data_IF_812809061767
#
_entry.id   IF_812809061767
#
_cell.length_a   1.000
_cell.length_b   1.000
_cell.length_c   1.000
_cell.angle_alpha   90.00
_cell.angle_beta   90.00
_cell.angle_gamma   90.00
#
_symmetry.space_group_name_H-M   'P 1'
#
loop_
_entity.id
_entity.type
_entity.pdbx_description
1 polymer ?
#
# COMPACT_ATOMS: atom_id res chain seq x y z
N UNK A 1 -6.35 22.27 16.77
CA UNK A 1 -6.37 20.90 14.85
C UNK A 1 -5.72 21.85 13.89
N UNK A 2 -6.80 23.33 13.29
CA UNK A 2 -6.00 23.61 12.41
C UNK A 2 -4.54 24.28 12.30
N UNK A 3 -3.95 24.48 13.29
CA UNK A 3 -2.23 24.54 13.60
C UNK A 3 -1.39 23.58 13.29
N UNK A 4 -2.16 22.51 13.82
CA UNK A 4 -1.20 21.08 13.71
C UNK A 4 -0.92 20.76 12.31
N UNK A 5 0.35 20.54 11.88
CA UNK A 5 0.77 20.06 10.19
C UNK A 5 1.07 19.03 10.37
N UNK A 6 1.18 18.39 9.29
CA UNK A 6 1.48 16.87 8.93
C UNK A 6 2.84 16.53 8.91
N UNK A 7 3.94 17.32 9.22
CA UNK A 7 5.02 17.29 9.93
C UNK A 7 5.05 16.88 11.09
N UNK A 8 4.18 17.00 11.75
CA UNK A 8 4.25 16.96 13.25
C UNK A 8 3.86 15.74 13.69
N UNK A 9 2.75 14.85 12.99
CA UNK A 9 2.33 13.64 12.91
C UNK A 9 2.86 12.82 12.11
N UNK A 10 3.53 13.05 11.27
CA UNK A 10 4.00 12.02 9.71
C UNK A 10 5.33 10.85 10.27
N UNK A 11 5.01 9.90 10.05
CA UNK A 11 6.61 8.65 10.01
C UNK A 11 7.29 9.35 8.85
N UNK A 12 8.26 9.27 9.83
CA UNK A 12 9.78 9.89 9.12
C UNK A 12 10.59 8.65 8.51
N UNK A 13 10.08 7.50 9.43
CA UNK A 13 11.26 6.02 8.69
C UNK A 13 9.81 5.52 7.99
N UNK A 14 9.82 5.78 7.23
CA UNK A 14 8.70 5.00 5.23
C UNK A 14 9.40 3.78 5.30
N UNK A 15 8.77 2.52 5.09
CA UNK A 15 9.21 1.55 4.33
C UNK A 15 8.63 1.35 3.12
N UNK A 16 9.39 1.98 1.88
CA UNK A 16 9.02 1.82 0.47
C UNK A 16 9.57 0.30 -0.18
N UNK A 17 9.21 0.35 -1.71
CA UNK A 17 9.89 -0.44 -2.39
C UNK A 17 9.94 0.22 -3.77
N UNK A 18 11.35 -0.51 -4.29
CA UNK A 18 11.64 0.41 -5.09
C UNK A 18 10.84 -0.48 -7.06
N UNK A 19 11.02 0.13 -7.68
CA UNK A 19 10.12 -0.12 -8.86
C UNK A 19 9.92 -1.46 -9.75
N UNK A 20 11.97 -1.88 -9.21
CA UNK A 20 11.62 -2.94 -9.72
C UNK A 20 11.60 -4.37 -9.19
N UNK A 21 11.45 -4.10 -7.75
CA UNK A 21 10.67 -5.01 -7.22
C UNK A 21 9.52 -6.10 -7.60
N UNK A 22 9.72 -7.35 -7.44
CA UNK A 22 8.67 -8.00 -7.55
C UNK A 22 7.29 -8.00 -6.48
N UNK A 23 6.24 -8.38 -7.03
CA UNK A 23 5.39 -8.36 -5.94
C UNK A 23 5.81 -9.32 -5.07
N UNK A 24 5.94 -10.50 -4.83
CA UNK A 24 6.74 -11.61 -3.87
C UNK A 24 7.60 -10.70 -3.04
N UNK A 25 8.65 -9.90 -3.67
CA UNK A 25 9.27 -8.75 -2.71
C UNK A 25 8.46 -8.18 -1.93
N UNK A 26 7.37 -7.06 -2.23
CA UNK A 26 6.54 -6.79 -2.08
C UNK A 26 5.55 -7.42 -0.78
N UNK A 27 5.16 -8.81 -1.15
CA UNK A 27 4.31 -8.98 -0.06
C UNK A 27 5.62 -9.44 1.56
N UNK A 28 6.75 -10.12 0.84
CA UNK A 28 7.48 -10.04 1.88
C UNK A 28 7.81 -8.96 2.87
N UNK A 29 8.28 -7.46 1.86
CA UNK A 29 7.86 -6.23 2.57
C UNK A 29 6.74 -5.88 3.73
N UNK A 30 5.53 -5.99 3.06
CA UNK A 30 4.53 -5.75 3.76
C UNK A 30 4.42 -6.77 5.10
N UNK A 31 4.84 -7.83 4.87
CA UNK A 31 4.48 -8.89 6.17
C UNK A 31 5.71 -8.83 7.06
N UNK A 32 6.92 -8.33 6.48
CA UNK A 32 7.91 -8.97 7.59
C UNK A 32 7.67 -7.02 8.59
N UNK A 33 7.72 -5.65 7.93
CA UNK A 33 7.00 -4.51 8.06
C UNK A 33 5.82 -4.38 8.88
N UNK A 34 5.01 -5.27 8.98
CA UNK A 34 3.54 -5.14 9.56
C UNK A 34 2.76 -4.36 9.15
N UNK A 35 2.86 -3.57 7.63
CA UNK A 35 2.40 -2.38 6.78
C UNK A 35 1.34 -2.81 6.04
N UNK A 36 0.31 -2.22 5.64
CA UNK A 36 -0.63 -3.10 4.44
C UNK A 36 -0.27 -2.36 3.09
N UNK A 37 0.20 -0.92 2.82
CA UNK A 37 1.12 -0.44 1.80
C UNK A 37 1.80 0.77 1.53
N UNK A 38 2.87 0.66 0.90
CA UNK A 38 4.29 1.24 0.90
C UNK A 38 4.00 1.96 -0.63
N UNK A 39 4.52 3.54 -0.56
CA UNK A 39 4.85 4.28 -1.73
C UNK A 39 6.36 3.19 -2.68
N UNK A 40 5.73 3.33 -3.87
CA UNK A 40 6.95 2.82 -4.92
C UNK A 40 7.72 3.98 -5.10
N UNK A 41 9.14 4.10 -5.17
CA UNK A 41 10.19 5.35 -4.71
C UNK A 41 11.40 5.14 -5.54
N UNK A 42 11.59 5.97 -6.91
CA UNK A 42 12.52 5.74 -7.47
C UNK A 42 14.09 6.20 -6.51
N UNK A 43 14.95 6.28 -7.09
CA UNK A 43 16.65 6.19 -6.81
C UNK A 43 16.89 7.47 -6.22
N UNK A 44 15.87 8.72 -6.88
CA UNK A 44 15.81 9.92 -6.19
C UNK A 44 15.03 10.54 -4.99
N UNK A 45 14.60 9.57 -4.85
CA UNK A 45 13.27 9.64 -3.66
C UNK A 45 12.07 9.96 -3.83
N UNK A 46 12.26 10.31 -5.32
CA UNK A 46 10.58 10.32 -6.15
C UNK A 46 9.47 9.47 -5.91
N UNK A 47 8.27 10.25 -5.39
CA UNK A 47 7.22 8.89 -5.60
C UNK A 47 5.97 8.17 -7.05
N UNK A 48 6.43 7.00 -7.67
CA UNK A 48 6.64 6.92 -8.67
C UNK A 48 4.61 6.13 -8.55
N UNK A 49 4.27 5.96 -7.23
CA UNK A 49 2.85 5.62 -7.03
C UNK A 49 2.83 4.58 -5.74
N UNK A 50 1.84 3.79 -5.16
CA UNK A 50 1.64 3.30 -3.88
C UNK A 50 0.96 1.95 -4.55
N UNK A 51 1.30 1.07 -3.87
CA UNK A 51 1.07 -0.25 -3.43
C UNK A 51 1.11 -0.94 -2.19
N UNK A 52 -0.39 -1.41 -2.54
CA UNK A 52 -1.00 -2.46 -1.21
C UNK A 52 -1.19 -3.92 -1.15
N UNK A 53 -1.40 -4.35 -0.10
CA UNK A 53 -2.18 -5.98 -0.39
C UNK A 53 -3.59 -5.28 -1.13
N UNK A 54 -4.06 -4.46 -1.46
CA UNK A 54 -5.66 -4.62 -1.87
C UNK A 54 -5.09 -4.83 -3.19
N UNK A 55 -3.75 -4.62 -3.94
CA UNK A 55 -3.49 -4.36 -5.63
C UNK A 55 -3.08 -5.78 -5.41
N UNK A 56 -2.41 -6.58 -4.73
CA UNK A 56 -1.69 -7.78 -4.79
C UNK A 56 -3.25 -8.82 -4.66
N UNK A 57 -4.06 -8.50 -3.62
CA UNK A 57 -5.32 -9.56 -3.94
C UNK A 57 -6.25 -9.36 -5.52
N UNK A 58 -6.18 -8.07 -5.49
CA UNK A 58 -6.97 -7.79 -6.97
C UNK A 58 -6.36 -8.25 -7.92
N UNK A 59 -5.21 -8.21 -8.22
CA UNK A 59 -4.56 -9.08 -9.33
C UNK A 59 -4.68 -10.76 -9.11
N UNK A 60 -4.85 -11.93 -7.93
CA UNK A 60 -5.12 -12.76 -7.34
C UNK A 60 -6.87 -12.83 -7.87
N UNK A 61 -7.39 -11.90 -7.89
CA UNK A 61 -8.67 -12.11 -7.78
C UNK A 61 -9.37 -12.67 -8.93
N UNK A 62 -8.53 -12.72 -10.11
CA UNK A 62 -8.43 -13.86 -11.61
C UNK A 62 -8.01 -15.22 -10.90
N UNK A 63 -7.20 -14.99 -10.04
CA UNK A 63 -6.83 -16.50 -9.81
C UNK A 63 -7.99 -17.59 -8.95
N UNK A 64 -9.05 -16.81 -8.71
CA UNK A 64 -10.30 -17.78 -8.00
C UNK A 64 -9.62 -18.13 -7.02
N UNK A 65 -9.50 -18.10 -5.92
CA UNK A 65 -9.38 -18.80 -4.79
C UNK A 65 -10.40 -20.29 -4.57
N UNK A 66 -9.31 -21.30 -4.93
CA UNK A 66 -10.15 -22.63 -5.43
C UNK A 66 -11.38 -22.93 -4.29
N UNK A 67 -12.39 -22.22 -4.07
CA UNK A 67 -13.68 -22.59 -3.30
C UNK A 67 -13.93 -24.14 -3.94
N UNK A 68 -13.84 -24.48 -4.56
CA UNK A 68 -13.90 -25.70 -5.11
C UNK A 68 -13.18 -26.99 -4.28
N UNK A 69 -11.73 -26.53 -3.21
CA UNK A 69 -10.82 -27.17 -2.89
C UNK A 69 -11.69 -27.91 -1.71
N UNK A 70 -12.83 -27.59 -1.04
CA UNK A 70 -13.82 -28.05 -0.39
C UNK A 70 -14.71 -29.12 -0.22
N UNK A 71 -14.97 -29.45 -1.50
CA UNK A 71 -15.45 -30.38 -2.60
C UNK A 71 -14.66 -31.62 -2.87
N UNK A 72 -13.39 -31.83 -2.55
CA UNK A 72 -12.07 -32.24 -3.42
C UNK A 72 -12.07 -33.66 -2.95
N UNK A 73 -12.39 -34.37 -4.02
CA UNK A 73 -12.60 -35.81 -4.07
C UNK A 73 -11.98 -36.55 -5.34
N UNK A 74 -11.65 -35.55 -6.28
CA UNK A 74 -11.03 -35.78 -7.94
C UNK A 74 -9.84 -35.19 -8.00
N UNK A 75 -9.58 -36.04 -9.66
CA UNK A 75 -8.32 -35.30 -10.37
C UNK A 75 -8.35 -34.22 -10.34
N UNK A 76 -9.87 -33.49 -11.05
CA UNK A 76 -9.87 -32.07 -11.77
C UNK A 76 -9.68 -31.14 -10.22
N UNK A 77 -9.45 -31.50 -8.76
CA UNK A 77 -9.05 -30.77 -8.19
C UNK A 77 -7.55 -30.50 -8.08
N UNK A 78 -6.51 -31.55 -8.54
CA UNK A 78 -5.08 -31.44 -8.29
C UNK A 78 -4.50 -30.60 -9.54
N UNK A 79 -5.64 -30.32 -10.61
CA UNK A 79 -5.13 -29.65 -11.72
C UNK A 79 -5.81 -28.61 -11.61
N UNK A 80 -6.31 -27.98 -10.69
CA UNK A 80 -7.08 -26.54 -10.12
C UNK A 80 -5.90 -26.40 -9.33
N UNK A 81 -5.63 -27.17 -8.31
CA UNK A 81 -4.48 -26.71 -7.65
C UNK A 81 -2.87 -26.12 -8.22
N UNK A 82 -3.00 -27.02 -9.31
CA UNK A 82 -1.83 -26.94 -9.89
C UNK A 82 -1.89 -25.48 -11.10
N UNK A 83 -3.01 -25.12 -11.54
CA UNK A 83 -3.03 -23.89 -12.31
C UNK A 83 -3.34 -22.75 -11.10
N UNK A 84 -3.86 -22.79 -10.02
CA UNK A 84 -3.56 -22.14 -8.99
C UNK A 84 -2.22 -21.23 -9.35
N UNK A 85 -1.54 -22.42 -8.43
CA UNK A 85 0.17 -22.23 -7.98
C UNK A 85 0.63 -21.84 -9.05
N UNK A 86 0.86 -21.90 -10.80
CA UNK A 86 1.14 -21.72 -11.36
C UNK A 86 0.97 -19.94 -11.72
N UNK A 87 -0.56 -19.50 -11.41
CA UNK A 87 -0.73 -18.04 -11.74
C UNK A 87 -0.39 -17.59 -10.63
N UNK A 88 -0.32 -18.31 -9.12
CA UNK A 88 -0.04 -17.51 -8.35
C UNK A 88 1.86 -16.89 -8.42
N UNK A 89 3.07 -18.30 -8.96
CA UNK A 89 4.21 -17.98 -9.32
C UNK A 89 4.28 -16.66 -10.57
N UNK A 90 3.61 -16.76 -11.59
CA UNK A 90 3.20 -15.63 -12.37
C UNK A 90 2.94 -14.24 -11.50
N UNK A 91 1.87 -14.15 -10.72
CA UNK A 91 1.26 -13.00 -10.62
C UNK A 91 3.01 -12.21 -9.10
N UNK A 92 3.51 -13.38 -8.54
CA UNK A 92 4.47 -12.98 -8.06
C UNK A 92 5.60 -12.37 -8.95
N UNK A 93 5.82 -12.94 -9.66
CA UNK A 93 6.99 -12.50 -10.82
C UNK A 93 6.77 -11.49 -11.24
N UNK A 94 5.87 -10.91 -11.54
CA UNK A 94 5.46 -9.34 -11.78
C UNK A 94 5.67 -8.23 -11.11
N UNK A 95 6.37 -7.08 -11.51
CA UNK A 95 7.16 -6.27 -10.77
C UNK A 95 5.91 -5.28 -10.26
N UNK A 96 6.28 -4.74 -9.80
CA UNK A 96 5.29 -3.63 -8.80
C UNK A 96 5.11 -2.88 -9.31
N UNK A 97 5.49 -1.97 -10.07
CA UNK A 97 4.89 -0.95 -11.35
C UNK A 97 3.96 -1.37 -12.19
N UNK A 98 3.51 -2.90 -12.34
CA UNK A 98 2.58 -3.65 -13.52
C UNK A 98 1.48 -3.26 -12.17
N UNK A 99 0.96 -3.44 -11.18
CA UNK A 99 0.31 -3.67 -10.09
C UNK A 99 -0.14 -2.53 -9.54
N UNK A 100 1.03 -0.78 -9.29
CA UNK A 100 0.17 0.22 -8.80
C UNK A 100 -0.39 1.21 -9.35
N UNK A 101 -0.20 1.61 -8.22
CA UNK A 101 -1.65 2.81 -8.53
C UNK A 101 -0.57 3.83 -9.07
N UNK A 102 -0.93 4.26 -10.22
CA UNK A 102 0.25 5.71 -10.52
C UNK A 102 -0.58 6.94 -9.93
N UNK A 103 -1.67 7.08 -9.85
CA UNK A 103 -2.08 8.43 -9.26
C UNK A 103 -2.06 8.46 -7.97
N UNK A 104 -0.80 9.37 -7.72
CA UNK A 104 -0.38 9.59 -6.25
C UNK A 104 -1.00 10.77 -5.76
N UNK A 105 -1.18 10.10 -4.57
CA UNK A 105 -1.96 11.81 -4.04
C UNK A 105 -1.43 11.65 -2.81
N UNK A 106 -0.53 13.44 -3.02
CA UNK A 106 0.50 13.12 -2.20
C UNK A 106 0.58 14.50 -1.19
N UNK A 107 0.82 14.97 0.30
CA UNK A 107 0.80 16.19 0.74
C UNK A 107 2.02 16.93 0.80
N UNK A 108 1.80 18.13 1.59
CA UNK A 108 3.10 18.93 1.83
C UNK A 108 3.18 18.49 3.43
N UNK A 109 4.31 18.57 3.52
CA UNK A 109 4.62 18.68 5.22
C UNK A 109 3.86 20.01 6.23
N UNK A 110 4.10 20.68 5.14
CA UNK A 110 3.53 22.01 5.87
C UNK A 110 1.86 21.95 6.14
N UNK A 111 1.13 21.37 5.39
CA UNK A 111 -0.08 20.96 5.82
C UNK A 111 -0.94 20.88 6.36
N UNK A 112 -2.00 21.02 6.50
CA UNK A 112 -2.74 20.91 8.12
C UNK A 112 -2.75 19.44 8.44
N UNK A 113 -2.67 19.27 9.58
CA UNK A 113 -3.72 17.59 9.39
C UNK A 113 -5.08 17.46 9.50
N UNK A 114 -6.26 18.36 9.32
CA UNK A 114 -7.37 18.86 9.02
C UNK A 114 -7.46 18.41 7.59
N UNK A 115 -6.41 19.08 6.35
CA UNK A 115 -6.46 18.98 5.45
C UNK A 115 -6.32 17.47 4.91
N UNK A 116 -4.97 16.69 5.33
CA UNK A 116 -4.54 15.20 5.36
C UNK A 116 -5.77 14.32 5.72
N UNK A 117 -7.16 14.78 6.27
CA UNK A 117 -7.88 14.13 6.65
C UNK A 117 -8.89 14.14 6.04
N UNK A 118 -9.56 14.63 5.88
CA UNK A 118 -10.13 15.82 4.62
C UNK A 118 -10.08 14.64 2.82
N UNK A 119 -8.52 15.04 2.85
CA UNK A 119 -8.00 14.12 1.64
C UNK A 119 -8.47 12.45 1.73
N UNK A 120 -8.24 11.98 2.75
CA UNK A 120 -8.06 10.67 3.12
C UNK A 120 -9.83 10.40 3.01
N UNK A 121 -10.68 11.12 3.87
CA UNK A 121 -12.17 10.90 3.66
C UNK A 121 -12.88 10.79 1.94
N UNK A 122 -12.32 12.29 1.14
CA UNK A 122 -12.72 12.35 0.06
C UNK A 122 -12.18 11.17 -0.60
N UNK A 123 -11.13 10.83 -0.59
CA UNK A 123 -10.49 9.64 -1.70
C UNK A 123 -10.56 8.27 -1.33
N UNK A 124 -11.29 8.14 -0.02
CA UNK A 124 -11.40 7.19 0.78
C UNK A 124 -10.17 5.96 0.83
N UNK A 125 -8.63 6.75 1.38
CA UNK A 125 -7.60 6.54 1.17
C UNK A 125 -7.31 6.50 2.96
N UNK A 126 -6.23 5.18 2.75
CA UNK A 126 -5.56 4.83 4.31
C UNK A 126 -4.45 5.92 4.33
N UNK A 127 -4.03 6.20 3.88
CA UNK A 127 -2.54 6.91 3.88
C UNK A 127 -2.14 7.73 2.59
N UNK A 128 -1.28 8.96 2.93
CA UNK A 128 -0.63 10.02 2.02
C UNK A 128 0.45 9.81 2.44
N UNK A 129 1.52 9.79 0.94
CA UNK A 129 2.73 10.03 1.03
C UNK A 129 2.81 11.66 1.24
N UNK A 130 3.36 11.88 2.23
CA UNK A 130 3.84 13.42 2.78
C UNK A 130 5.91 13.57 1.51
N UNK A 131 5.59 14.47 0.91
CA UNK A 131 6.36 15.32 -0.24
C UNK A 131 7.05 16.30 0.01
N UNK A 132 8.08 16.90 -0.35
CA UNK A 132 8.73 18.14 -0.63
C UNK A 132 9.89 18.30 -1.57
N UNK A 133 9.63 18.78 -2.33
CA UNK A 133 10.43 18.90 -3.66
C UNK A 133 10.21 17.82 -4.73
N UNK A 134 9.19 17.26 -4.81
CA UNK A 134 8.73 15.82 -5.20
C UNK A 134 9.31 14.90 -4.63
N UNK A 135 10.16 14.66 -2.89
CA UNK A 135 11.05 13.52 -3.08
C UNK A 135 9.94 13.24 -1.60
N UNK A 136 9.61 12.35 -1.24
CA UNK A 136 8.77 11.65 0.12
C UNK A 136 9.80 11.77 1.22
N UNK A 137 8.85 12.66 1.71
CA UNK A 137 9.95 12.51 3.55
C UNK A 137 9.43 12.09 4.92
N UNK A 138 7.87 11.44 4.83
CA UNK A 138 7.25 10.73 5.57
C UNK A 138 6.01 9.96 4.58
N UNK A 139 5.52 9.80 5.78
CA UNK A 139 3.81 9.07 5.49
C UNK A 139 3.00 9.60 6.69
N UNK A 140 1.57 9.75 5.92
CA UNK A 140 0.97 9.78 7.65
C UNK A 140 -0.05 8.87 6.89
N UNK A 141 -0.47 8.19 8.17
CA UNK A 141 -1.92 7.29 7.85
C UNK A 141 -3.04 7.66 8.62
N UNK A 142 -4.07 7.20 8.37
CA UNK A 142 -5.90 6.97 9.29
C UNK A 142 -5.66 7.01 10.20
N UNK A 143 -4.61 6.58 11.22
CA UNK A 143 -4.11 5.93 12.64
C UNK A 143 -3.49 7.11 13.23
N UNK A 144 -2.43 7.66 12.54
CA UNK A 144 -1.85 8.69 12.92
C UNK A 144 -2.41 9.95 12.98
N UNK A 145 -3.80 10.33 12.17
CA UNK A 145 -4.62 11.16 12.28
C UNK A 145 -5.44 10.84 13.39
N UNK A 146 -6.19 10.06 13.90
CA UNK A 146 -6.34 9.33 14.86
C UNK A 146 -5.83 9.58 16.10
N UNK A 147 -4.79 9.08 16.29
CA UNK A 147 -3.86 9.28 17.61
C UNK A 147 -3.51 11.02 17.94
N UNK A 148 -3.55 11.94 17.11
CA UNK A 148 -3.68 13.24 16.53
C UNK A 148 -4.52 13.62 17.55
N UNK A 149 -5.74 13.60 17.44
CA UNK A 149 -7.04 14.00 17.64
C UNK A 149 -7.48 13.95 19.24
N UNK A 150 -7.01 12.16 19.46
CA UNK A 150 -7.32 11.90 20.65
C UNK A 150 -6.27 12.64 21.49
N UNK A 151 -5.01 13.10 21.37
CA UNK A 151 -4.14 13.70 22.05
C UNK A 151 -4.26 14.90 22.10
N UNK A 152 -4.81 15.56 21.17
CA UNK A 152 -5.08 17.09 21.33
C UNK A 152 -6.62 17.37 21.68
N UNK A 153 -7.08 16.46 22.26
CA UNK A 153 -8.84 16.45 23.37
C UNK A 153 -8.15 16.67 24.62
N UNK A 154 -7.35 15.97 24.96
CA UNK A 154 -7.31 15.59 26.42
C UNK A 154 -7.01 17.00 26.96
#
# INVERSE_FOLDING_TARGET
MDELKVREIMQTEVVTVRPDATVGDLADILAKNKVSGVPVVDEQGGVLGMVSEADIILQDADLHFPYYIQFLESVIYLQSVRKFEERFRKAFGSKVTEVMSEEVVAISPDASVREAATIMADRNINRLPVTEGGKLVGIVTRGDIVRAIAEHRA
#
